data_IF_775503096385
#
_entry.id   IF_775503096385
#
_cell.length_a   1.000
_cell.length_b   1.000
_cell.length_c   1.000
_cell.angle_alpha   90.00
_cell.angle_beta   90.00
_cell.angle_gamma   90.00
#
_symmetry.space_group_name_H-M   'P 1'
#
loop_
_entity.id
_entity.type
_entity.pdbx_description
1 polymer ?
#
# COMPACT_ATOMS: atom_id res chain seq x y z
N UNK A 1 6.63 -17.69 1.43
CA UNK A 1 5.84 -16.54 2.19
C UNK A 1 6.79 -15.94 3.34
N UNK A 2 6.92 -14.72 2.73
CA UNK A 2 8.27 -13.86 3.36
C UNK A 2 7.93 -12.83 4.28
N UNK A 3 7.77 -13.36 5.84
CA UNK A 3 7.51 -12.86 6.67
C UNK A 3 8.64 -12.14 7.11
N UNK A 4 8.48 -10.44 6.56
CA UNK A 4 9.62 -9.46 7.19
C UNK A 4 9.73 -9.13 8.74
N UNK A 5 10.43 -9.48 9.38
CA UNK A 5 10.71 -9.55 10.82
C UNK A 5 12.25 -8.78 10.31
N UNK A 6 12.36 -7.34 11.12
CA UNK A 6 13.39 -6.56 11.40
C UNK A 6 14.60 -6.42 12.57
N UNK A 7 15.01 -7.01 13.02
CA UNK A 7 15.97 -7.16 14.50
C UNK A 7 17.35 -7.08 13.63
N UNK A 8 17.99 -6.19 14.73
CA UNK A 8 19.18 -6.14 14.85
C UNK A 8 19.85 -5.16 15.55
N UNK A 9 21.35 -4.72 15.53
CA UNK A 9 21.89 -3.42 16.20
C UNK A 9 21.91 -2.33 15.48
N UNK A 10 21.04 -1.14 15.68
CA UNK A 10 20.96 -0.04 14.83
C UNK A 10 21.93 1.15 15.08
N UNK A 11 22.70 0.88 15.70
CA UNK A 11 24.05 1.60 15.84
C UNK A 11 23.30 3.18 16.24
N UNK A 12 22.22 3.38 16.69
CA UNK A 12 21.65 4.53 16.94
C UNK A 12 20.93 4.84 18.40
N UNK A 13 20.68 6.06 19.31
CA UNK A 13 19.84 5.83 20.63
C UNK A 13 19.14 7.14 20.22
N UNK A 14 17.70 6.57 20.55
CA UNK A 14 16.77 7.54 20.63
C UNK A 14 16.49 8.01 21.82
N UNK A 15 17.01 8.42 22.56
CA UNK A 15 16.92 8.63 23.97
C UNK A 15 17.55 9.53 25.01
N UNK A 16 18.64 10.37 24.48
CA UNK A 16 19.45 11.37 24.58
C UNK A 16 17.55 12.76 24.49
N UNK A 17 18.08 13.51 25.63
CA UNK A 17 17.15 14.74 25.55
C UNK A 17 18.08 15.37 24.58
N UNK A 18 17.06 16.46 23.70
CA UNK A 18 17.21 16.96 22.43
C UNK A 18 18.48 17.71 22.19
N UNK A 19 19.56 17.63 22.78
CA UNK A 19 20.91 18.45 22.67
C UNK A 19 21.79 18.13 21.91
N UNK A 20 21.99 16.84 21.36
CA UNK A 20 23.09 16.32 20.61
C UNK A 20 23.18 14.93 19.60
N UNK A 21 21.36 14.96 18.75
CA UNK A 21 21.64 14.27 18.04
C UNK A 21 21.02 14.88 16.75
N UNK A 22 22.56 15.33 15.80
CA UNK A 22 21.85 15.79 14.89
C UNK A 22 21.99 14.84 13.51
N UNK A 23 21.28 14.71 12.75
CA UNK A 23 21.46 14.11 11.42
C UNK A 23 20.62 13.03 10.79
N UNK A 24 19.92 13.41 9.89
CA UNK A 24 18.89 12.76 9.03
C UNK A 24 18.65 11.41 9.04
N UNK A 25 19.38 10.41 9.51
CA UNK A 25 19.34 8.89 10.08
C UNK A 25 18.35 8.87 11.38
N UNK A 26 18.37 9.80 12.15
CA UNK A 26 16.83 9.47 13.11
C UNK A 26 15.73 9.88 12.58
N UNK A 27 15.19 10.33 11.32
CA UNK A 27 14.42 11.13 10.63
C UNK A 27 14.06 9.75 9.82
N UNK A 28 14.70 9.15 9.06
CA UNK A 28 14.99 7.86 8.78
C UNK A 28 14.00 6.80 9.12
N UNK A 29 14.61 6.80 10.85
CA UNK A 29 13.92 6.00 11.64
C UNK A 29 12.67 5.98 12.16
N UNK A 30 11.87 7.54 12.21
CA UNK A 30 10.89 7.99 12.50
C UNK A 30 10.43 7.52 10.99
N UNK A 31 10.95 7.82 9.81
CA UNK A 31 9.76 7.72 8.36
C UNK A 31 9.86 6.27 8.36
N UNK A 32 10.36 4.90 9.13
CA UNK A 32 10.36 3.82 8.79
C UNK A 32 9.05 3.43 10.06
N UNK A 33 8.40 3.85 11.24
CA UNK A 33 7.42 3.71 11.79
C UNK A 33 6.35 4.47 11.06
N UNK A 34 6.69 5.64 10.49
CA UNK A 34 5.36 6.10 9.64
C UNK A 34 5.10 5.74 8.57
N UNK A 35 6.31 5.50 7.65
CA UNK A 35 6.12 5.08 5.94
C UNK A 35 5.63 3.41 6.12
N UNK A 36 6.23 2.75 7.00
CA UNK A 36 6.26 1.21 6.83
C UNK A 36 5.21 0.28 7.59
N UNK A 37 4.91 1.22 8.46
CA UNK A 37 3.97 0.94 9.70
C UNK A 37 4.49 -0.27 10.46
N UNK A 38 5.79 -0.10 11.25
CA UNK A 38 6.18 -0.73 11.83
C UNK A 38 6.04 0.32 13.04
N UNK A 39 5.59 -0.83 14.04
CA UNK A 39 5.91 -0.53 15.83
C UNK A 39 7.03 -0.87 16.55
N UNK A 40 7.58 -0.15 17.17
CA UNK A 40 9.18 -0.31 18.32
C UNK A 40 8.21 -1.39 19.24
N UNK A 41 8.61 -2.58 19.47
CA UNK A 41 7.79 -3.16 20.30
C UNK A 41 8.24 -2.83 21.84
N UNK A 42 9.37 -2.33 22.22
CA UNK A 42 9.78 -1.73 23.47
C UNK A 42 8.49 -0.61 23.34
N UNK A 43 7.96 -0.12 22.82
CA UNK A 43 6.61 1.02 23.17
C UNK A 43 5.90 0.55 23.32
N UNK A 44 5.11 -0.73 22.46
CA UNK A 44 4.27 -1.62 22.43
C UNK A 44 3.97 -1.94 23.39
N UNK A 45 4.95 -2.85 24.42
CA UNK A 45 5.37 -3.96 25.55
C UNK A 45 3.73 -3.38 26.91
N UNK A 46 3.63 -4.97 27.04
CA UNK A 46 2.73 -4.10 28.20
C UNK A 46 3.44 -4.33 29.89
N UNK A 47 4.83 -5.42 29.42
CA UNK A 47 5.55 -5.05 30.58
C UNK A 47 7.00 -4.83 29.96
N UNK A 48 8.27 -4.09 30.33
CA UNK A 48 9.54 -4.24 30.23
C UNK A 48 10.32 -4.34 31.16
N UNK A 49 11.00 -5.32 31.06
CA UNK A 49 12.11 -5.61 32.50
C UNK A 49 13.35 -5.28 31.84
N UNK A 50 14.03 -5.45 33.17
CA UNK A 50 16.16 -5.37 32.31
C UNK A 50 15.84 -3.52 31.99
N UNK A 51 17.30 -3.27 32.14
CA UNK A 51 17.57 -2.09 31.93
C UNK A 51 17.47 -1.69 30.36
N UNK A 52 17.41 -0.20 30.56
CA UNK A 52 16.59 0.46 29.37
C UNK A 52 17.52 0.77 28.35
N UNK A 53 18.55 0.33 28.34
CA UNK A 53 19.56 0.08 27.22
C UNK A 53 20.13 -0.88 27.23
N UNK A 54 20.79 -0.93 25.58
CA UNK A 54 20.93 -2.18 25.16
C UNK A 54 22.45 -2.48 25.12
N UNK A 55 23.05 -1.53 25.04
CA UNK A 55 24.21 -0.95 24.75
C UNK A 55 24.98 -0.13 26.19
N UNK A 56 26.25 -0.47 26.46
CA UNK A 56 26.64 0.23 28.03
C UNK A 56 28.32 0.19 27.65
N UNK A 57 29.33 1.55 27.72
CA UNK A 57 30.08 1.52 27.25
C UNK A 57 30.83 2.65 28.05
N UNK A 58 31.78 2.25 28.69
CA UNK A 58 32.74 2.73 29.44
C UNK A 58 33.76 3.95 28.84
N UNK A 59 33.69 4.88 28.51
CA UNK A 59 35.18 5.83 28.01
C UNK A 59 35.65 7.00 28.69
N UNK A 60 36.79 6.91 29.41
CA UNK A 60 36.85 8.03 30.01
C UNK A 60 36.41 7.81 31.10
N UNK A 61 35.93 7.07 32.04
CA UNK A 61 35.36 7.24 33.34
C UNK A 61 34.17 7.74 33.08
N UNK A 62 33.42 8.16 32.14
CA UNK A 62 31.87 8.44 31.65
C UNK A 62 31.11 7.43 31.00
N UNK A 63 29.87 6.38 31.38
CA UNK A 63 29.19 5.74 31.40
C UNK A 63 28.23 6.26 29.64
N UNK A 64 28.43 5.97 28.78
CA UNK A 64 27.26 5.77 27.73
C UNK A 64 26.76 4.75 27.75
N UNK A 65 25.80 5.25 27.56
CA UNK A 65 24.12 4.17 27.17
C UNK A 65 23.43 4.32 26.20
N UNK A 66 23.34 3.26 25.20
CA UNK A 66 22.39 3.25 24.26
C UNK A 66 21.49 2.48 24.13
N UNK A 67 20.24 2.94 23.58
CA UNK A 67 19.28 1.48 22.97
C UNK A 67 19.55 1.10 21.61
N UNK A 68 20.33 0.64 21.36
CA UNK A 68 20.55 -0.28 19.67
C UNK A 68 19.40 -1.36 19.11
N UNK A 69 19.56 -1.99 19.79
CA UNK A 69 18.87 -3.16 19.64
C UNK A 69 17.48 -2.78 19.65
N UNK A 70 16.90 -3.81 18.66
CA UNK A 70 14.83 -3.30 18.58
C UNK A 70 14.56 -4.51 17.86
N UNK A 71 13.28 -4.76 18.17
CA UNK A 71 12.48 -5.42 17.24
C UNK A 71 11.36 -4.55 16.90
N UNK A 72 11.17 -5.19 15.73
CA UNK A 72 10.35 -3.57 15.15
C UNK A 72 8.76 -5.16 15.08
N UNK A 73 7.80 -4.99 14.62
CA UNK A 73 6.84 -5.36 14.44
C UNK A 73 5.72 -4.68 13.43
N UNK A 74 5.08 -5.47 12.55
CA UNK A 74 3.98 -4.37 11.85
C UNK A 74 3.03 -4.36 11.99
N UNK A 75 2.23 -2.91 12.38
CA UNK A 75 0.92 -2.91 13.07
C UNK A 75 -0.05 -3.27 12.24
N UNK A 76 0.08 -3.54 11.24
CA UNK A 76 -1.27 -4.85 10.42
C UNK A 76 -1.33 -5.66 10.76
N UNK A 77 -0.15 -6.76 11.14
CA UNK A 77 -0.81 -8.23 11.44
C UNK A 77 -1.46 -8.03 13.40
N UNK A 78 -2.30 -8.49 12.89
CA UNK A 78 -2.59 -8.96 14.77
C UNK A 78 -2.06 -9.26 15.82
N UNK A 79 -0.31 -9.20 15.45
CA UNK A 79 0.52 -8.86 16.45
C UNK A 79 0.52 -8.10 17.84
N UNK A 80 0.15 -6.92 17.18
CA UNK A 80 -0.48 -5.65 18.28
C UNK A 80 -1.08 -6.02 19.24
N UNK A 81 -1.90 -7.10 19.13
CA UNK A 81 -2.35 -7.79 20.37
C UNK A 81 -1.63 -8.67 20.79
N UNK A 82 -0.97 -7.91 22.20
CA UNK A 82 0.06 -9.03 22.79
C UNK A 82 1.55 -9.01 22.82
N UNK A 83 1.87 -8.31 22.30
CA UNK A 83 3.53 -8.31 23.39
C UNK A 83 3.57 -7.88 24.36
N UNK A 84 3.13 -9.34 25.11
CA UNK A 84 3.27 -9.84 26.78
C UNK A 84 4.23 -8.75 27.67
N UNK A 85 5.79 -9.04 26.61
CA UNK A 85 6.94 -8.81 27.53
C UNK A 85 8.07 -8.37 26.63
N UNK A 86 8.36 -7.50 27.04
CA UNK A 86 10.00 -7.01 26.56
C UNK A 86 11.08 -7.55 27.55
N UNK A 87 11.71 -8.08 27.32
CA UNK A 87 13.10 -8.36 28.35
C UNK A 87 14.26 -7.73 27.91
N UNK A 88 15.00 -6.78 28.60
CA UNK A 88 16.46 -6.53 28.07
C UNK A 88 17.31 -7.57 29.32
N UNK A 89 18.55 -8.49 29.11
CA UNK A 89 18.62 -10.07 30.02
C UNK A 89 19.63 -8.99 30.25
N UNK A 90 19.69 -7.97 31.41
CA UNK A 90 21.18 -7.69 31.80
C UNK A 90 22.02 -8.81 32.80
N UNK A 91 21.81 -9.59 32.79
CA UNK A 91 23.13 -10.81 32.84
C UNK A 91 24.42 -10.58 32.71
N UNK A 92 25.03 -10.99 33.09
CA UNK A 92 26.31 -11.54 32.59
C UNK A 92 26.83 -11.85 30.98
N UNK A 93 26.76 -10.62 30.36
CA UNK A 93 26.69 -11.04 28.89
C UNK A 93 28.78 -10.89 28.91
N UNK A 94 29.11 -11.46 27.94
CA UNK A 94 30.36 -11.80 27.20
C UNK A 94 31.02 -10.33 26.08
N UNK A 95 29.61 -9.53 25.86
CA UNK A 95 29.44 -8.49 24.96
C UNK A 95 28.90 -6.76 25.40
N UNK A 96 29.14 -6.09 25.07
CA UNK A 96 28.70 -4.64 25.14
C UNK A 96 27.35 -4.29 25.02
N UNK A 97 26.93 -5.44 24.10
CA UNK A 97 25.55 -5.52 24.08
C UNK A 97 24.76 -6.32 25.03
N UNK A 98 23.29 -5.99 25.20
CA UNK A 98 22.31 -6.57 26.24
C UNK A 98 21.50 -6.98 25.43
N UNK A 99 21.18 -8.67 25.17
CA UNK A 99 20.06 -9.15 24.10
C UNK A 99 18.58 -9.01 24.58
N UNK A 100 17.98 -8.37 23.31
CA UNK A 100 16.97 -7.64 23.74
C UNK A 100 15.63 -9.25 23.16
N UNK A 101 14.78 -9.74 24.23
CA UNK A 101 13.65 -10.52 24.33
C UNK A 101 12.40 -9.97 24.39
N UNK A 102 11.79 -10.41 23.33
CA UNK A 102 10.38 -10.50 22.97
C UNK A 102 9.26 -11.41 23.28
N UNK A 103 8.52 -11.33 23.89
CA UNK A 103 7.32 -12.76 24.53
C UNK A 103 6.09 -11.95 23.24
N UNK A 104 5.88 -12.54 22.61
CA UNK A 104 4.70 -12.25 21.43
C UNK A 104 3.78 -13.33 21.49
N UNK A 105 2.45 -13.53 22.38
CA UNK A 105 1.51 -13.52 22.40
C UNK A 105 0.83 -13.77 20.91
N UNK A 106 1.04 -14.66 19.92
CA UNK A 106 0.66 -14.62 19.16
C UNK A 106 -0.65 -15.97 18.83
N UNK A 107 -2.01 -14.54 18.92
CA UNK A 107 -3.22 -15.32 19.36
C UNK A 107 -3.35 -15.54 17.33
N UNK A 108 -3.22 -16.42 17.31
CA UNK A 108 -3.56 -17.38 15.84
C UNK A 108 -5.01 -17.66 16.51
N UNK A 109 -5.78 -16.38 15.36
CA UNK A 109 -7.62 -16.57 15.47
C UNK A 109 -7.29 -17.90 14.32
N UNK A 110 -7.79 -19.24 14.76
CA UNK A 110 -7.48 -20.07 13.60
C UNK A 110 -8.36 -20.19 12.55
N UNK A 111 -9.74 -19.26 12.82
CA UNK A 111 -10.70 -18.88 12.11
C UNK A 111 -10.31 -18.00 11.38
N UNK A 112 -9.28 -17.47 11.41
CA UNK A 112 -9.07 -16.29 10.37
C UNK A 112 -7.60 -16.96 9.76
N UNK A 113 -7.30 -17.68 8.96
CA UNK A 113 -6.28 -17.44 8.11
C UNK A 113 -6.54 -16.23 7.03
N UNK A 114 -6.02 -15.29 7.74
CA UNK A 114 -6.40 -13.94 7.04
C UNK A 114 -5.63 -14.62 5.52
N UNK A 115 -6.64 -15.07 4.50
CA UNK A 115 -6.72 -14.80 3.16
C UNK A 115 -5.82 -13.71 3.34
N UNK A 116 -4.52 -13.25 2.73
CA UNK A 116 -4.33 -12.08 2.65
C UNK A 116 -5.01 -11.13 2.03
N UNK A 117 -5.61 -10.06 2.72
CA UNK A 117 -6.84 -9.14 2.11
C UNK A 117 -6.25 -8.66 0.74
N UNK A 118 -6.71 -8.99 -0.11
CA UNK A 118 -6.19 -9.15 -1.07
C UNK A 118 -6.37 -7.92 -1.69
N UNK A 119 -5.30 -6.90 -2.06
CA UNK A 119 -5.16 -5.66 -2.03
C UNK A 119 -6.42 -5.69 -2.92
N UNK A 120 -7.50 -4.81 -2.22
CA UNK A 120 -8.84 -4.82 -3.24
C UNK A 120 -8.72 -3.84 -4.18
N UNK A 121 -8.01 -4.35 -5.05
CA UNK A 121 -7.50 -3.77 -6.65
C UNK A 121 -8.32 -3.23 -7.32
N UNK A 122 -8.75 -2.12 -6.95
CA UNK A 122 -10.11 -1.43 -7.75
C UNK A 122 -9.67 -1.29 -9.17
N UNK A 123 -10.78 -1.82 -10.39
CA UNK A 123 -10.44 -1.99 -11.20
C UNK A 123 -11.30 -1.22 -11.38
N UNK A 124 -10.73 -0.15 -13.15
CA UNK A 124 -11.81 0.89 -13.13
C UNK A 124 -12.87 0.56 -14.33
N UNK A 125 -12.62 -1.09 -14.72
CA UNK A 125 -13.79 -1.36 -15.60
C UNK A 125 -15.08 -1.55 -14.52
N UNK A 126 -14.92 -1.25 -13.45
CA UNK A 126 -15.68 -1.58 -12.79
C UNK A 126 -16.68 -0.36 -12.38
N UNK A 127 -16.18 0.74 -12.85
CA UNK A 127 -17.12 1.78 -12.82
C UNK A 127 -17.95 2.16 -14.09
N UNK A 128 -17.77 0.93 -14.88
CA UNK A 128 -18.25 1.45 -16.59
C UNK A 128 -19.68 0.44 -16.37
N UNK A 129 -19.74 -0.33 -15.69
CA UNK A 129 -21.14 -1.38 -15.12
C UNK A 129 -21.91 -0.33 -14.93
N UNK A 130 -23.41 -0.12 -15.31
CA UNK A 130 -24.66 0.91 -14.79
C UNK A 130 -25.07 1.10 -13.15
N UNK A 131 -24.84 1.91 -12.56
CA UNK A 131 -25.69 2.04 -11.43
C UNK A 131 -23.97 1.64 -10.81
N UNK A 132 -22.79 1.86 -11.04
CA UNK A 132 -21.74 1.21 -9.87
C UNK A 132 -21.04 2.51 -9.84
N UNK A 133 -21.17 3.21 -10.22
CA UNK A 133 -19.82 4.95 -10.26
C UNK A 133 -20.95 5.67 -8.95
N UNK A 134 -22.31 5.26 -9.59
CA UNK A 134 -23.58 6.57 -8.73
C UNK A 134 -23.59 5.97 -7.11
N UNK A 135 -23.40 4.08 -7.30
CA UNK A 135 -23.40 3.43 -5.80
C UNK A 135 -22.35 3.96 -5.23
N UNK A 136 -20.78 3.69 -5.74
CA UNK A 136 -19.64 4.25 -5.43
C UNK A 136 -19.36 5.77 -4.59
N UNK A 137 -20.22 6.53 -5.32
CA UNK A 137 -20.54 7.86 -4.96
C UNK A 137 -21.55 8.20 -3.54
N UNK A 138 -22.06 7.61 -3.63
CA UNK A 138 -23.21 7.01 -2.54
C UNK A 138 -22.43 6.83 -1.55
N UNK A 139 -21.47 5.62 -1.47
CA UNK A 139 -20.62 4.95 -0.37
C UNK A 139 -19.70 6.33 0.04
N UNK A 140 -18.74 7.02 -0.51
CA UNK A 140 -18.46 7.94 -0.76
C UNK A 140 -18.70 9.41 0.48
N UNK A 141 -19.49 9.70 -0.18
CA UNK A 141 -20.23 10.56 -0.11
C UNK A 141 -21.13 10.16 1.95
N UNK A 142 -21.01 9.02 1.72
CA UNK A 142 -21.82 8.58 2.94
C UNK A 142 -20.88 8.45 4.17
N UNK A 143 -19.39 7.86 4.00
CA UNK A 143 -18.40 7.84 4.69
C UNK A 143 -17.68 9.33 5.11
N UNK A 144 -17.89 10.18 3.77
CA UNK A 144 -16.79 11.75 3.62
C UNK A 144 -17.61 12.64 4.81
N UNK A 145 -18.89 11.77 5.05
CA UNK A 145 -19.56 12.91 6.17
C UNK A 145 -19.62 12.72 7.57
N UNK A 146 -19.12 11.24 7.56
CA UNK A 146 -19.27 10.84 9.16
C UNK A 146 -18.29 11.71 10.10
N UNK A 147 -16.91 12.30 9.52
CA UNK A 147 -15.82 13.01 10.70
C UNK A 147 -15.63 14.06 9.87
N UNK A 148 -15.49 15.52 10.91
CA UNK A 148 -15.37 16.70 10.25
C UNK A 148 -13.51 16.82 9.67
N UNK A 149 -12.81 16.16 10.81
CA UNK A 149 -11.78 15.41 10.60
C UNK A 149 -11.33 15.40 9.08
N UNK A 150 -10.32 15.37 7.84
CA UNK A 150 -10.07 15.09 6.42
C UNK A 150 -9.65 13.88 6.44
N UNK A 151 -9.08 13.62 7.46
CA UNK A 151 -8.11 11.97 7.58
C UNK A 151 -9.00 11.06 8.08
N UNK A 152 -9.88 11.03 8.92
CA UNK A 152 -10.72 10.10 9.46
C UNK A 152 -12.19 10.01 8.56
N UNK A 153 -12.44 11.19 8.11
CA UNK A 153 -13.44 11.14 6.79
C UNK A 153 -12.84 10.18 5.56
N UNK A 154 -11.93 10.21 5.21
CA UNK A 154 -11.17 9.85 4.09
C UNK A 154 -11.06 8.17 4.48
N UNK A 155 -10.46 7.80 5.20
CA UNK A 155 -10.68 6.40 5.80
C UNK A 155 -11.70 5.44 5.95
N UNK A 156 -13.17 6.07 6.53
CA UNK A 156 -13.97 6.17 6.32
C UNK A 156 -15.03 5.71 5.14
N UNK A 157 -14.54 7.35 4.42
CA UNK A 157 -15.53 7.13 3.16
C UNK A 157 -14.89 5.98 2.10
N UNK A 158 -13.59 6.07 2.06
CA UNK A 158 -12.62 4.34 1.35
C UNK A 158 -12.91 3.28 1.88
N UNK A 159 -13.28 3.55 3.35
CA UNK A 159 -13.95 2.24 4.49
C UNK A 159 -15.51 1.66 3.61
N UNK A 160 -16.21 2.38 3.42
CA UNK A 160 -17.66 2.37 3.06
C UNK A 160 -17.21 1.86 1.58
N UNK A 161 -16.66 2.06 0.74
CA UNK A 161 -16.42 2.52 -0.78
C UNK A 161 -15.79 0.62 -1.24
N UNK A 162 -14.62 0.60 0.08
CA UNK A 162 -14.41 -1.29 -0.45
C UNK A 162 -15.69 -2.31 -0.06
N UNK A 163 -16.25 -1.85 1.12
CA UNK A 163 -17.39 -2.44 1.33
C UNK A 163 -18.64 -2.73 0.27
N UNK A 164 -18.64 -1.90 -0.81
CA UNK A 164 -19.33 -1.59 -1.88
C UNK A 164 -18.63 -2.52 -3.11
N UNK A 165 -17.47 -2.15 -3.10
CA UNK A 165 -16.84 -3.46 -3.96
C UNK A 165 -16.70 -4.78 -3.68
N UNK A 166 -17.19 -4.72 -2.62
CA UNK A 166 -17.11 -6.47 -2.11
C UNK A 166 -18.56 -7.10 -2.19
N UNK A 167 -19.50 -6.46 -2.62
CA UNK A 167 -20.73 -6.96 -3.11
C UNK A 167 -20.80 -6.61 -4.23
N UNK A 168 -20.22 -5.80 -5.01
CA UNK A 168 -19.68 -5.68 -6.82
C UNK A 168 -19.07 -7.06 -6.98
N UNK A 169 -18.43 -7.49 -6.16
CA UNK A 169 -17.15 -9.14 -6.55
C UNK A 169 -18.25 -9.79 -6.26
N UNK A 170 -19.12 -10.03 -5.63
CA UNK A 170 -19.98 -11.00 -5.28
C UNK A 170 -21.07 -11.35 -6.21
N UNK A 171 -21.31 -9.94 -6.47
CA UNK A 171 -22.47 -10.19 -7.95
C UNK A 171 -21.47 -10.70 -9.30
N UNK A 172 -20.21 -10.51 -9.08
CA UNK A 172 -19.49 -10.56 -10.41
C UNK A 172 -18.97 -12.30 -10.49
N UNK A 173 -18.97 -12.44 -9.12
CA UNK A 173 -18.75 -13.72 -8.75
C UNK A 173 -20.29 -14.91 -8.88
N UNK A 174 -20.82 -14.22 -9.00
CA UNK A 174 -21.91 -15.21 -9.17
C UNK A 174 -22.76 -15.02 -10.43
N UNK A 175 -22.61 -13.64 -11.44
CA UNK A 175 -22.44 -13.88 -12.81
C UNK A 175 -21.70 -14.72 -13.34
N UNK A 176 -20.39 -14.95 -12.73
CA UNK A 176 -19.28 -16.05 -13.65
C UNK A 176 -19.68 -17.33 -13.57
N UNK A 177 -20.95 -17.71 -12.30
CA UNK A 177 -21.15 -18.97 -12.20
C UNK A 177 -22.28 -19.48 -13.34
N UNK A 178 -23.05 -18.67 -13.04
CA UNK A 178 -24.41 -18.68 -14.05
C UNK A 178 -23.72 -18.73 -15.47
N UNK A 179 -22.51 -17.89 -16.08
CA UNK A 179 -22.15 -18.47 -16.99
C UNK A 179 -21.64 -19.76 -17.46
N UNK A 180 -21.02 -20.05 -16.44
CA UNK A 180 -20.32 -21.65 -16.34
C UNK A 180 -21.34 -22.52 -16.51
N UNK A 181 -22.35 -21.62 -15.56
CA UNK A 181 -23.62 -23.17 -15.80
C UNK A 181 -24.25 -23.28 -17.10
N UNK A 182 -24.46 -22.06 -17.71
CA UNK A 182 -24.96 -21.48 -19.18
C UNK A 182 -24.06 -22.48 -20.61
N UNK A 183 -22.85 -22.43 -20.28
CA UNK A 183 -21.33 -23.19 -21.00
C UNK A 183 -21.62 -24.64 -20.67
N UNK A 184 -21.97 -25.05 -19.30
CA UNK A 184 -21.56 -26.68 -19.58
C UNK A 184 -22.97 -26.95 -20.32
N UNK A 185 -24.61 -26.40 -20.22
CA UNK A 185 -25.73 -27.02 -20.67
C UNK A 185 -25.58 -27.01 -22.21
N UNK A 186 -24.99 -25.80 -22.79
CA UNK A 186 -24.57 -25.68 -24.22
C UNK A 186 -23.77 -26.57 -24.68
N UNK A 187 -22.64 -27.64 -24.13
CA UNK A 187 -21.85 -28.49 -24.69
C UNK A 187 -23.00 -29.94 -23.97
N UNK A 188 -23.72 -29.76 -23.11
CA UNK A 188 -24.34 -30.94 -23.41
C UNK A 188 -25.77 -30.76 -24.09
N UNK A 189 -26.20 -29.79 -24.44
CA UNK A 189 -26.91 -30.28 -25.79
C UNK A 189 -26.04 -30.35 -27.36
N UNK A 190 -24.78 -29.71 -27.21
CA UNK A 190 -23.89 -29.79 -28.26
C UNK A 190 -23.65 -31.42 -28.80
N UNK A 191 -23.29 -32.41 -27.31
CA UNK A 191 -23.29 -33.69 -27.35
C UNK A 191 -24.30 -34.43 -27.84
N UNK A 192 -26.10 -34.08 -26.91
CA UNK A 192 -27.05 -34.88 -27.30
C UNK A 192 -27.59 -34.60 -29.35
N UNK A 193 -27.39 -33.34 -29.78
CA UNK A 193 -27.26 -33.27 -31.22
C UNK A 193 -26.17 -33.88 -31.94
N UNK A 194 -25.07 -34.64 -30.97
CA UNK A 194 -24.30 -35.86 -32.36
C UNK A 194 -24.41 -37.15 -32.12
N UNK A 195 -25.30 -37.22 -30.64
CA UNK A 195 -25.75 -38.81 -30.69
C UNK A 195 -26.59 -38.70 -31.50
N UNK A 196 -27.93 -37.80 -31.31
CA UNK A 196 -29.18 -38.09 -31.94
C UNK A 196 -29.34 -36.81 -33.01
N UNK A 197 -29.05 -36.95 -34.29
CA UNK A 197 -29.15 -35.58 -34.72
C UNK A 197 -30.60 -35.40 -35.43
N UNK A 198 -31.23 -36.47 -35.17
CA UNK A 198 -32.91 -36.39 -35.59
C UNK A 198 -33.89 -35.84 -34.50
N UNK A 199 -33.50 -36.40 -33.27
CA UNK A 199 -34.39 -35.34 -32.53
C UNK A 199 -34.27 -34.61 -31.41
N UNK A 200 -32.83 -33.51 -31.97
CA UNK A 200 -32.17 -32.72 -31.09
C UNK A 200 -32.93 -31.31 -31.28
N UNK A 201 -33.37 -30.74 -30.02
CA UNK A 201 -33.47 -29.65 -30.58
C UNK A 201 -32.22 -28.33 -30.61
N UNK A 202 -32.49 -28.11 -32.54
CA UNK A 202 -31.44 -27.60 -32.37
C UNK A 202 -31.68 -25.69 -32.73
N UNK A 203 -33.06 -25.28 -32.31
CA UNK A 203 -33.06 -24.16 -32.37
C UNK A 203 -32.94 -23.62 -30.89
N UNK A 204 -33.21 -24.76 -30.27
CA UNK A 204 -32.64 -24.27 -28.34
C UNK A 204 -31.12 -24.16 -28.62
N UNK A 205 -30.33 -24.64 -28.97
CA UNK A 205 -29.09 -24.65 -29.24
C UNK A 205 -28.67 -23.96 -29.38
N UNK A 206 -29.15 -23.13 -31.07
CA UNK A 206 -28.67 -22.25 -31.66
C UNK A 206 -28.73 -20.66 -30.63
N UNK A 207 -30.14 -20.69 -29.85
CA UNK A 207 -30.80 -19.30 -29.42
C UNK A 207 -29.88 -19.38 -28.18
N UNK A 208 -29.48 -20.74 -27.16
CA UNK A 208 -28.04 -20.65 -26.24
C UNK A 208 -27.16 -20.44 -26.39
N UNK A 209 -26.44 -20.61 -27.90
CA UNK A 209 -25.42 -20.22 -28.07
C UNK A 209 -25.22 -18.61 -28.32
N UNK A 210 -26.33 -18.73 -28.88
CA UNK A 210 -25.66 -16.36 -29.34
C UNK A 210 -25.75 -15.82 -27.87
N UNK A 211 -27.09 -16.24 -26.50
CA UNK A 211 -27.07 -16.14 -25.33
C UNK A 211 -25.72 -15.90 -24.81
N UNK A 212 -24.94 -17.45 -25.13
CA UNK A 212 -23.74 -17.42 -24.20
C UNK A 212 -22.47 -16.48 -24.82
N UNK A 213 -22.87 -16.40 -26.51
CA UNK A 213 -21.67 -15.99 -27.08
C UNK A 213 -21.99 -14.11 -27.06
N UNK A 214 -23.27 -13.43 -26.86
CA UNK A 214 -23.13 -12.30 -26.61
C UNK A 214 -22.62 -11.81 -24.77
N UNK A 215 -22.54 -13.08 -23.69
CA UNK A 215 -22.58 -12.85 -22.59
C UNK A 215 -21.16 -13.06 -22.25
N UNK A 216 -20.06 -13.88 -23.55
CA UNK A 216 -19.22 -13.68 -23.56
C UNK A 216 -18.04 -12.60 -24.15
N UNK A 217 -19.06 -12.23 -24.95
CA UNK A 217 -18.10 -10.93 -25.42
C UNK A 217 -18.29 -9.45 -24.67
N UNK A 218 -18.96 -9.59 -24.39
CA UNK A 218 -19.19 -8.54 -22.94
C UNK A 218 -18.23 -9.07 -21.57
N UNK A 219 -18.06 -10.42 -21.55
CA UNK A 219 -16.99 -10.93 -20.22
C UNK A 219 -15.97 -10.52 -20.78
N UNK A 220 -15.14 -11.13 -22.08
CA UNK A 220 -14.08 -10.55 -22.86
C UNK A 220 -13.84 -9.57 -23.19
N UNK A 221 -14.85 -8.35 -23.16
CA UNK A 221 -14.71 -6.70 -23.37
C UNK A 221 -13.89 -6.32 -21.67
N UNK A 222 -14.00 -6.87 -21.16
CA UNK A 222 -13.56 -6.74 -19.44
C UNK A 222 -12.08 -7.40 -19.28
N UNK A 223 -12.18 -9.05 -19.59
CA UNK A 223 -11.31 -9.25 -19.48
C UNK A 223 -10.11 -9.16 -20.56
N UNK A 224 -9.99 -8.16 -21.62
CA UNK A 224 -9.02 -8.05 -22.59
C UNK A 224 -8.43 -7.08 -22.68
N UNK A 225 -8.67 -5.97 -21.53
CA UNK A 225 -7.76 -5.00 -21.02
C UNK A 225 -6.89 -4.91 -19.61
N UNK A 226 -7.31 -6.23 -18.98
CA UNK A 226 -5.94 -7.39 -18.15
C UNK A 226 -4.79 -7.32 -18.90
N UNK A 227 -3.82 -6.41 -18.75
CA UNK A 227 -2.61 -6.89 -19.25
C UNK A 227 -2.00 -8.67 -18.84
N UNK A 228 -1.87 -8.89 -20.18
CA UNK A 228 -1.85 -10.85 -20.36
C UNK A 228 -1.45 -11.29 -19.18
N UNK A 229 -2.62 -12.18 -18.55
CA UNK A 229 -2.14 -12.34 -16.84
C UNK A 229 -1.51 -14.02 -17.94
N UNK A 230 -0.26 -13.71 -17.31
CA UNK A 230 0.60 -14.96 -17.45
C UNK A 230 0.43 -15.89 -16.54
N UNK A 231 0.37 -17.20 -16.73
CA UNK A 231 -0.15 -18.05 -15.52
C UNK A 231 1.08 -19.28 -15.52
N UNK A 232 2.13 -18.84 -16.20
CA UNK A 232 2.86 -20.20 -16.53
C UNK A 232 4.04 -19.44 -15.72
N UNK A 233 4.46 -20.39 -14.61
CA UNK A 233 5.63 -19.83 -13.43
C UNK A 233 6.81 -19.81 -14.46
N UNK A 234 7.49 -20.40 -15.34
CA UNK A 234 8.30 -20.38 -16.15
C UNK A 234 8.34 -18.83 -16.83
N UNK A 235 7.09 -18.61 -17.19
CA UNK A 235 6.96 -17.30 -18.23
C UNK A 235 7.31 -15.73 -17.43
N UNK A 236 6.73 -15.92 -15.91
CA UNK A 236 6.71 -15.08 -15.04
C UNK A 236 8.27 -15.28 -14.64
N UNK A 237 8.65 -15.74 -14.34
CA UNK A 237 10.38 -15.55 -14.33
C UNK A 237 11.13 -15.01 -15.45
N UNK A 238 10.54 -15.74 -16.60
CA UNK A 238 11.22 -14.58 -18.29
C UNK A 238 10.47 -13.53 -17.98
N UNK A 239 9.60 -13.31 -17.33
CA UNK A 239 8.93 -12.07 -18.05
C UNK A 239 9.76 -10.89 -16.72
N UNK A 240 9.65 -11.12 -15.73
CA UNK A 240 10.44 -10.38 -14.34
C UNK A 240 12.24 -10.37 -14.74
N UNK A 241 12.58 -11.68 -15.25
CA UNK A 241 13.60 -11.16 -15.82
C UNK A 241 14.10 -10.28 -17.06
N UNK A 242 13.39 -10.75 -18.23
CA UNK A 242 13.73 -9.45 -19.12
C UNK A 242 13.14 -8.23 -18.47
N UNK A 243 12.36 -7.80 -17.61
CA UNK A 243 12.08 -6.64 -17.75
C UNK A 243 13.17 -6.00 -15.96
N UNK A 244 13.89 -6.86 -15.55
CA UNK A 244 15.06 -6.14 -14.36
C UNK A 244 16.42 -6.52 -15.31
N UNK A 245 16.00 -7.34 -16.16
CA UNK A 245 17.23 -7.20 -17.12
C UNK A 245 17.71 -5.87 -18.12
N UNK A 246 16.35 -5.62 -18.56
CA UNK A 246 16.54 -4.13 -19.44
C UNK A 246 16.60 -2.87 -18.54
N UNK A 247 15.99 -2.83 -17.36
CA UNK A 247 15.77 -1.97 -16.59
C UNK A 247 17.17 -1.28 -15.91
N UNK A 248 17.90 -2.21 -15.99
CA UNK A 248 19.50 -1.77 -15.46
C UNK A 248 20.83 -2.00 -16.40
N UNK A 249 20.02 -2.42 -18.02
CA UNK A 249 21.42 -2.28 -18.79
C UNK A 249 21.16 -0.48 -19.40
N UNK A 250 20.44 0.45 -18.93
CA UNK A 250 20.44 1.48 -19.09
C UNK A 250 22.25 1.76 -18.59
N UNK A 251 22.79 1.95 -19.59
CA UNK A 251 24.38 2.45 -19.10
C UNK A 251 24.17 3.69 -18.57
N UNK A 252 25.32 3.94 -17.35
CA UNK A 252 25.07 5.46 -16.71
C UNK A 252 25.22 6.01 -17.81
N UNK A 253 24.62 7.60 -17.84
CA UNK A 253 24.89 8.01 -18.77
C UNK A 253 26.40 9.09 -19.22
N UNK A 254 27.14 8.24 -19.65
CA UNK A 254 29.04 8.37 -19.90
C UNK A 254 29.62 8.27 -18.88
N UNK A 255 30.81 7.92 -19.37
CA UNK A 255 31.77 8.18 -18.20
C UNK A 255 32.25 9.24 -18.34
N UNK A 256 32.05 9.91 -17.02
CA UNK A 256 31.87 11.44 -16.63
C UNK A 256 30.36 12.07 -16.09
N UNK A 257 29.26 10.99 -15.67
CA UNK A 257 28.19 11.25 -15.21
C UNK A 257 28.15 11.99 -13.79
N UNK A 258 28.88 11.50 -12.70
CA UNK A 258 29.28 11.84 -11.61
C UNK A 258 29.98 13.38 -12.06
N UNK A 259 30.95 13.58 -11.92
CA UNK A 259 31.65 15.45 -12.46
C UNK A 259 30.81 16.07 -13.40
N UNK A 260 29.90 15.91 -14.20
CA UNK A 260 28.46 16.29 -14.41
C UNK A 260 27.50 16.61 -13.58
N UNK A 261 27.26 15.43 -12.78
CA UNK A 261 26.22 15.70 -11.94
C UNK A 261 26.84 16.92 -10.92
N UNK A 262 28.44 16.41 -10.32
CA UNK A 262 28.70 17.39 -9.40
C UNK A 262 28.54 19.08 -9.86
N UNK A 263 28.91 18.90 -10.91
CA UNK A 263 28.79 20.53 -11.97
C UNK A 263 27.59 20.98 -12.06
N UNK A 264 26.39 20.22 -12.74
CA UNK A 264 25.23 20.28 -12.19
C UNK A 264 24.91 20.65 -10.50
N UNK A 265 25.11 20.39 -9.73
CA UNK A 265 24.71 20.67 -8.56
C UNK A 265 25.45 22.15 -7.99
N UNK A 266 26.34 22.10 -8.38
CA UNK A 266 27.63 23.68 -8.14
C UNK A 266 27.09 24.76 -8.86
N UNK A 267 26.24 24.39 -9.75
CA UNK A 267 25.76 25.38 -10.66
C UNK A 267 24.21 26.13 -10.50
N UNK A 268 23.67 25.31 -9.37
CA UNK A 268 22.50 25.13 -8.75
C UNK A 268 22.18 26.30 -7.88
N UNK A 269 21.89 27.37 -7.89
CA UNK A 269 21.48 28.37 -7.04
C UNK A 269 21.45 28.03 -5.56
N UNK A 270 21.91 27.66 -4.37
CA UNK A 270 21.48 27.00 -3.05
C UNK A 270 20.51 28.22 -2.37
N UNK A 271 20.10 29.09 -3.03
CA UNK A 271 19.40 30.46 -2.22
C UNK A 271 18.35 29.90 -3.07
N UNK A 272 16.95 30.02 -2.67
CA UNK A 272 15.54 30.07 -3.20
C UNK A 272 15.33 31.40 -3.27
N UNK A 273 15.08 32.04 -4.00
CA UNK A 273 14.48 33.11 -4.26
C UNK A 273 13.03 33.18 -3.66
N UNK A 274 12.51 35.01 -3.20
CA UNK A 274 11.62 35.38 -2.56
C UNK A 274 10.47 34.46 -3.47
N UNK A 275 10.62 34.81 -5.08
CA UNK A 275 9.30 34.00 -5.83
C UNK A 275 9.36 32.55 -5.78
N UNK A 276 10.30 31.73 -5.84
CA UNK A 276 10.58 30.49 -5.88
C UNK A 276 9.71 30.15 -4.29
N UNK A 277 9.93 30.52 -3.53
CA UNK A 277 9.84 30.62 -2.41
C UNK A 277 8.57 30.73 -1.76
N UNK A 278 7.17 31.67 -2.45
CA UNK A 278 6.10 31.89 -2.52
C UNK A 278 5.58 31.20 -3.05
N UNK A 279 5.76 30.57 -4.49
CA UNK A 279 5.22 29.47 -5.30
C UNK A 279 5.25 28.10 -4.78
N UNK A 280 6.47 27.91 -3.96
CA UNK A 280 6.80 26.48 -3.17
C UNK A 280 6.20 26.52 -1.51
N UNK A 281 5.45 27.09 -1.07
CA UNK A 281 4.90 27.51 -0.06
C UNK A 281 3.35 27.46 -0.33
N UNK A 282 2.52 27.96 -1.39
CA UNK A 282 1.43 28.42 -1.86
C UNK A 282 0.88 26.53 -1.50
N UNK A 283 0.00 27.29 -0.71
CA UNK A 283 -1.15 26.11 -1.16
C UNK A 283 -1.51 25.32 -2.36
N UNK A 284 -2.07 24.12 -2.32
CA UNK A 284 -1.84 23.62 -4.02
C UNK A 284 -3.50 23.67 -4.50
N UNK A 285 -3.97 24.46 -5.36
CA UNK A 285 -5.47 24.07 -5.83
C UNK A 285 -5.90 22.99 -6.64
N UNK A 286 -7.31 22.66 -6.36
CA UNK A 286 -7.50 21.57 -7.02
C UNK A 286 -7.50 21.38 -8.81
N UNK A 287 -6.77 22.62 -9.18
CA UNK A 287 -6.74 22.51 -10.53
C UNK A 287 -5.02 21.59 -10.68
N UNK A 288 -4.24 21.75 -9.73
CA UNK A 288 -2.66 21.67 -9.64
C UNK A 288 -3.08 19.84 -9.04
N UNK A 289 -3.32 19.99 -8.09
CA UNK A 289 -4.03 18.54 -7.56
C UNK A 289 -4.01 17.42 -8.82
N UNK A 290 -5.19 17.88 -9.38
CA UNK A 290 -5.94 17.31 -10.50
C UNK A 290 -4.75 16.89 -12.07
N UNK A 291 -4.42 17.88 -12.39
CA UNK A 291 -3.19 17.92 -13.04
C UNK A 291 -1.91 16.90 -12.94
N UNK A 292 -1.59 17.06 -11.69
CA UNK A 292 -1.22 15.89 -10.64
C UNK A 292 -1.59 14.67 -11.13
N UNK A 293 -2.66 14.31 -10.51
CA UNK A 293 -3.07 13.14 -10.80
C UNK A 293 -3.26 13.01 -12.57
N UNK A 294 -3.37 13.55 -13.17
CA UNK A 294 -3.82 13.35 -14.47
C UNK A 294 -2.31 13.24 -15.42
N UNK A 295 -1.10 13.77 -14.79
CA UNK A 295 -0.12 13.34 -15.22
C UNK A 295 0.86 12.40 -15.06
N UNK A 296 0.13 11.92 -13.80
CA UNK A 296 0.71 10.71 -13.26
C UNK A 296 0.42 9.02 -14.31
N UNK A 297 1.83 8.01 -14.32
CA UNK A 297 1.31 6.91 -15.67
C UNK A 297 0.52 5.99 -14.06
N UNK A 298 0.02 5.07 -15.54
CA UNK A 298 -1.28 4.04 -15.12
C UNK A 298 0.09 3.22 -14.53
N UNK A 299 -1.07 2.71 -13.64
CA UNK A 299 -0.39 1.32 -12.96
C UNK A 299 0.54 1.73 -11.28
N UNK A 300 0.52 2.71 -11.41
CA UNK A 300 0.79 3.71 -10.20
C UNK A 300 0.20 3.56 -9.06
N UNK A 301 -0.12 2.85 -7.58
CA UNK A 301 -1.12 3.11 -6.70
C UNK A 301 0.04 3.81 -5.96
N UNK A 302 -0.99 5.32 -4.96
CA UNK A 302 -0.28 6.10 -4.36
C UNK A 302 -0.13 5.55 -3.08
N UNK A 303 -1.31 4.60 -2.50
CA UNK A 303 -1.17 4.56 -1.11
C UNK A 303 -1.03 2.67 -1.13
N UNK A 304 -1.20 2.38 0.44
CA UNK A 304 -1.20 1.24 0.76
C UNK A 304 -2.49 0.99 0.78
N UNK A 305 -4.02 2.19 0.61
CA UNK A 305 -4.77 1.53 0.22
C UNK A 305 -5.59 0.84 -0.34
N UNK A 306 -4.57 0.50 -1.65
CA UNK A 306 -4.88 0.01 -2.81
C UNK A 306 -5.45 0.48 -4.15
N UNK A 307 -6.09 1.77 -3.83
CA UNK A 307 -6.35 2.84 -4.67
C UNK A 307 -5.69 2.76 -6.02
N UNK A 308 -5.76 2.62 -7.28
CA UNK A 308 -4.86 3.27 -8.17
C UNK A 308 -5.22 4.73 -8.97
N UNK A 309 -4.27 5.40 -9.28
CA UNK A 309 -4.18 6.19 -9.84
C UNK A 309 -5.51 6.25 -11.01
N UNK A 310 -5.78 5.49 -11.67
CA UNK A 310 -6.84 5.34 -13.14
C UNK A 310 -8.53 5.35 -12.33
N UNK A 311 -8.46 5.13 -10.84
CA UNK A 311 -9.66 4.79 -10.01
C UNK A 311 -9.75 6.38 -9.59
N UNK A 312 -8.75 7.38 -9.03
CA UNK A 312 -8.79 8.56 -8.52
C UNK A 312 -9.21 9.30 -9.99
N UNK A 313 -8.53 9.19 -10.96
CA UNK A 313 -9.38 10.37 -12.15
C UNK A 313 -11.10 9.63 -12.41
N UNK A 314 -11.25 8.09 -12.61
CA UNK A 314 -12.62 7.87 -12.54
C UNK A 314 -13.39 8.90 -11.63
N UNK A 315 -12.85 8.42 -10.41
CA UNK A 315 -13.88 9.41 -9.64
C UNK A 315 -13.72 11.02 -8.96
N UNK A 316 -12.78 11.18 -9.64
CA UNK A 316 -11.97 12.46 -9.25
C UNK A 316 -13.48 13.91 -8.96
N UNK A 317 -14.42 13.73 -9.77
CA UNK A 317 -15.65 14.38 -9.16
C UNK A 317 -16.03 14.35 -8.33
N UNK A 318 -15.83 13.41 -7.34
CA UNK A 318 -16.64 13.18 -6.13
C UNK A 318 -15.37 13.24 -5.33
N UNK A 319 -14.41 13.11 -5.29
CA UNK A 319 -13.23 13.20 -3.87
C UNK A 319 -12.29 14.38 -4.61
N UNK A 320 -12.24 14.95 -5.12
CA UNK A 320 -11.63 16.70 -5.66
C UNK A 320 -11.53 17.53 -4.12
N UNK A 321 -12.87 17.70 -3.68
CA UNK A 321 -13.06 18.27 -2.26
C UNK A 321 -11.99 17.68 -1.08
N UNK A 322 -11.68 16.15 -0.68
CA UNK A 322 -11.28 15.67 0.15
C UNK A 322 -10.25 15.79 -0.43
N UNK A 323 -9.14 15.58 -1.72
CA UNK A 323 -7.81 16.14 -1.89
C UNK A 323 -7.53 16.97 -1.91
N UNK A 324 -8.22 18.02 -2.06
CA UNK A 324 -8.46 19.29 -1.65
C UNK A 324 -7.86 19.40 0.09
N UNK A 325 -8.99 19.49 0.75
CA UNK A 325 -8.54 19.50 2.33
C UNK A 325 -7.69 18.68 2.62
N UNK A 326 -7.04 16.92 2.11
CA UNK A 326 -6.07 16.60 2.66
C UNK A 326 -4.90 17.17 2.47
N UNK A 327 -4.56 17.51 0.91
CA UNK A 327 -3.23 18.63 0.48
C UNK A 327 -3.21 19.89 1.61
N UNK A 328 -4.26 20.45 1.86
CA UNK A 328 -4.11 21.32 3.18
C UNK A 328 -3.63 21.29 4.49
N UNK A 329 -4.12 19.98 4.74
CA UNK A 329 -3.54 19.41 5.96
C UNK A 329 -2.58 18.78 6.05
N UNK A 330 -1.69 18.28 5.29
CA UNK A 330 -0.05 17.64 4.64
C UNK A 330 0.33 18.89 4.21
N UNK A 331 0.41 19.83 3.66
CA UNK A 331 0.51 20.96 3.21
C UNK A 331 1.31 22.00 4.00
N UNK A 332 0.32 22.39 5.24
CA UNK A 332 0.76 23.31 6.56
C UNK A 332 1.69 23.04 6.76
N UNK A 333 2.12 24.09 7.10
CA UNK A 333 3.83 23.54 7.54
C UNK A 333 3.46 23.45 8.76
N UNK A 334 3.96 22.54 9.92
CA UNK A 334 3.63 22.06 10.60
C UNK A 334 4.70 22.71 11.77
N UNK A 335 4.57 24.09 11.99
CA UNK A 335 4.86 25.32 12.82
C UNK A 335 3.75 25.84 13.72
N UNK A 336 3.78 26.39 14.43
CA UNK A 336 4.61 26.50 15.32
C UNK A 336 4.39 27.23 16.68
N UNK A 337 4.02 25.74 17.59
CA UNK A 337 4.01 25.33 18.78
C UNK A 337 5.79 24.97 19.16
N UNK A 338 6.34 25.75 18.73
CA UNK A 338 8.06 25.65 19.17
C UNK A 338 8.06 26.83 20.09
N UNK A 339 7.09 26.94 21.80
CA UNK A 339 7.64 27.05 22.60
C UNK A 339 8.71 28.49 22.96
N UNK A 340 8.19 29.74 23.09
CA UNK A 340 9.06 30.32 23.53
C UNK A 340 9.11 29.99 24.92
N UNK A 341 10.57 29.73 25.76
CA UNK A 341 11.04 29.49 26.58
C UNK A 341 11.90 29.59 26.77
#
# INVERSE_FOLDING_TARGET
MDYRHQYGDFSQNHQKPTALLKGGLLETWRNLDQHWDFADLYHLATRREGPRFTRQVTRGGRLDQARLDRIYASRRGEWIIATLRVKHDGGETASDHIPVLADLKITANKSRRTRRTSFLKLDVDTFRKPGRKEAIRSAWNEGWCLSPDPITAWDLAWGRVRETFKTFRKEDKEQLSTLKQEQNKLEELRIQIAEDPGNANKEEYRKMEQEVKEKEMTEKRILRRRSRVVKEEREVLKTIEEFYGELYKQPPPNEGAEEERDEVLETIDRTVSQEDNGFLTKEPDKKEIQETIDSMASGKSPGEDGVTIEVLKEVWEFVEEACEKLSRRYGAPRGSECSTR
#
